data_IF_495764162403
#
_entry.id   IF_495764162403
#
_cell.length_a   1.000
_cell.length_b   1.000
_cell.length_c   1.000
_cell.angle_alpha   90.00
_cell.angle_beta   90.00
_cell.angle_gamma   90.00
#
_symmetry.space_group_name_H-M   'P 1'
#
loop_
_entity.id
_entity.type
_entity.pdbx_description
1 polymer ?
#
# COMPACT_ATOMS: atom_id res chain seq x y z
N UNK A 1 14.36 -11.92 -13.45
CA UNK A 1 13.31 -11.20 -13.79
C UNK A 1 14.10 -9.62 -13.56
N UNK A 2 14.28 -8.23 -13.42
CA UNK A 2 14.13 -7.19 -13.18
C UNK A 2 13.58 -7.18 -12.24
N UNK A 3 13.74 -6.52 -11.13
CA UNK A 3 13.04 -5.63 -9.73
C UNK A 3 12.12 -4.50 -10.35
N UNK A 4 12.60 -4.12 -11.01
CA UNK A 4 11.74 -3.04 -11.83
C UNK A 4 10.73 -3.25 -12.33
N UNK A 5 10.84 -4.63 -13.51
CA UNK A 5 9.52 -5.13 -13.91
C UNK A 5 8.84 -5.37 -13.05
N UNK A 6 9.08 -6.03 -11.80
CA UNK A 6 8.12 -6.70 -10.74
C UNK A 6 7.44 -5.84 -10.33
N UNK A 7 8.38 -4.47 -9.88
CA UNK A 7 7.59 -3.48 -9.07
C UNK A 7 6.36 -2.59 -9.85
N UNK A 8 6.69 -2.62 -11.15
CA UNK A 8 5.70 -1.83 -12.39
C UNK A 8 4.26 -3.01 -12.47
N UNK A 9 4.84 -4.11 -12.43
CA UNK A 9 3.59 -5.25 -12.81
C UNK A 9 2.86 -5.67 -11.72
N UNK A 10 3.37 -5.22 -10.13
CA UNK A 10 2.68 -5.30 -8.89
C UNK A 10 1.28 -4.69 -8.74
N UNK A 11 1.57 -3.16 -9.51
CA UNK A 11 0.11 -2.50 -9.39
C UNK A 11 -1.10 -2.99 -10.46
N UNK A 12 -0.44 -4.00 -10.93
CA UNK A 12 -1.68 -4.02 -12.33
C UNK A 12 -2.49 -5.26 -11.80
N UNK A 13 -1.86 -6.10 -10.79
CA UNK A 13 -2.71 -6.73 -10.24
C UNK A 13 -3.63 -6.52 -9.02
N UNK A 14 -4.98 -6.88 -9.45
CA UNK A 14 -5.92 -6.32 -8.69
C UNK A 14 -5.91 -7.09 -7.09
N UNK A 15 -5.57 -8.19 -6.79
CA UNK A 15 -5.45 -9.10 -5.46
C UNK A 15 -4.28 -8.17 -4.75
N UNK A 16 -3.37 -7.66 -5.50
CA UNK A 16 -2.41 -7.26 -4.37
C UNK A 16 -2.94 -5.49 -4.31
N UNK A 17 -3.36 -4.88 -5.33
CA UNK A 17 -4.09 -3.82 -4.75
C UNK A 17 -5.12 -3.87 -3.69
N UNK A 18 -6.07 -4.84 -3.66
CA UNK A 18 -7.24 -4.78 -2.47
C UNK A 18 -6.20 -5.20 -1.16
N UNK A 19 -5.30 -5.77 -1.22
CA UNK A 19 -4.20 -6.24 0.09
C UNK A 19 -3.59 -5.28 0.47
N UNK A 20 -2.98 -4.01 -0.33
CA UNK A 20 -2.82 -2.82 0.01
C UNK A 20 -3.41 -2.00 0.58
N UNK A 21 -5.14 -2.02 -0.07
CA UNK A 21 -6.50 -1.47 0.19
C UNK A 21 -6.63 -2.31 1.63
N UNK A 22 -6.47 -3.43 1.99
CA UNK A 22 -6.95 -3.76 3.38
C UNK A 22 -5.92 -3.41 4.55
N UNK A 23 -4.82 -3.57 4.60
CA UNK A 23 -3.96 -3.17 4.91
C UNK A 23 -4.07 -1.89 5.44
N UNK A 24 -4.33 -0.51 4.63
CA UNK A 24 -4.30 0.86 5.15
C UNK A 24 -5.85 0.60 5.67
N UNK A 25 -6.63 0.12 5.50
CA UNK A 25 -7.97 0.15 6.37
C UNK A 25 -7.86 -0.53 7.81
N UNK A 26 -7.27 -1.46 7.64
CA UNK A 26 -6.88 -2.29 9.30
C UNK A 26 -5.92 -1.14 9.86
N UNK A 27 -5.01 -0.42 9.42
CA UNK A 27 -4.07 0.76 10.17
C UNK A 27 -5.15 1.51 10.11
N UNK A 28 -5.76 2.20 9.39
CA UNK A 28 -6.73 3.32 9.61
C UNK A 28 -8.39 3.00 10.67
N UNK A 29 -8.21 1.71 11.06
CA UNK A 29 -9.14 1.20 11.92
C UNK A 29 -9.05 1.78 13.36
N UNK A 30 -7.67 2.33 13.40
CA UNK A 30 -6.94 2.59 14.92
C UNK A 30 -6.75 3.87 15.10
N UNK A 31 -7.97 4.72 14.51
CA UNK A 31 -7.60 6.50 14.26
C UNK A 31 -8.08 6.95 15.37
N UNK A 32 -8.63 6.25 16.25
CA UNK A 32 -9.75 6.72 17.31
C UNK A 32 -8.40 7.26 18.46
N UNK A 33 -7.25 6.42 18.33
CA UNK A 33 -5.95 6.12 19.32
C UNK A 33 -4.88 6.70 18.67
N UNK A 34 -4.82 7.35 17.41
CA UNK A 34 -4.12 8.16 16.99
C UNK A 34 -4.62 9.52 17.49
N UNK A 35 -2.82 10.72 17.65
CA UNK A 35 -2.69 11.94 17.96
C UNK A 35 -3.58 12.72 16.71
N UNK A 36 -3.80 13.87 17.07
CA UNK A 36 -4.25 15.07 16.08
C UNK A 36 -3.48 15.02 15.48
N UNK A 37 -3.51 15.17 13.77
CA UNK A 37 -2.63 15.52 12.88
C UNK A 37 -3.05 14.75 11.91
N UNK A 38 -2.20 15.02 11.25
CA UNK A 38 -2.01 14.56 9.58
C UNK A 38 -2.67 12.97 9.17
N UNK A 39 -1.66 12.12 10.02
CA UNK A 39 -2.23 10.59 10.71
C UNK A 39 -3.57 10.02 10.27
N UNK A 40 -4.53 11.26 11.64
CA UNK A 40 -5.38 10.42 11.87
C UNK A 40 -6.70 11.37 10.37
N UNK A 41 -6.25 12.64 10.04
CA UNK A 41 -7.23 12.89 9.07
C UNK A 41 -6.87 11.75 7.50
N UNK A 42 -5.77 11.58 7.41
CA UNK A 42 -5.89 10.81 6.32
C UNK A 42 -6.49 8.99 6.79
N UNK A 43 -6.43 8.49 8.02
CA UNK A 43 -7.09 7.73 8.29
C UNK A 43 -8.07 7.85 8.46
N UNK A 44 -9.08 8.94 8.73
CA UNK A 44 -10.62 9.49 8.26
C UNK A 44 -10.91 9.30 6.75
N UNK A 45 -9.80 9.92 6.09
CA UNK A 45 -9.80 9.88 4.08
C UNK A 45 -10.15 8.59 4.00
N UNK A 46 -9.28 7.57 4.50
CA UNK A 46 -9.29 6.11 4.05
C UNK A 46 -10.27 5.43 4.52
N UNK A 47 -10.68 5.61 5.80
CA UNK A 47 -12.10 5.06 6.30
C UNK A 47 -13.49 5.75 5.20
N UNK A 48 -13.42 6.61 4.68
CA UNK A 48 -14.82 7.66 4.07
C UNK A 48 -14.57 7.19 2.76
N UNK A 49 -13.69 6.65 2.24
CA UNK A 49 -12.75 6.21 0.60
C UNK A 49 -12.42 4.88 0.26
N UNK A 50 -12.62 3.81 1.15
CA UNK A 50 -11.73 2.79 1.34
C UNK A 50 -11.32 2.14 -0.29
N UNK A 51 -12.12 2.25 -1.06
CA UNK A 51 -11.98 1.83 -2.42
C UNK A 51 -10.53 2.24 -3.36
N UNK A 52 -10.52 4.10 -2.68
CA UNK A 52 -9.61 4.69 -3.45
C UNK A 52 -7.95 4.82 -2.54
N UNK A 53 -7.41 3.66 -2.78
CA UNK A 53 -5.67 2.99 -2.19
C UNK A 53 -4.79 4.72 -2.75
N UNK A 54 -4.54 5.50 -2.04
CA UNK A 54 -3.82 6.61 -2.34
C UNK A 54 -2.49 5.82 -3.46
N UNK A 55 -2.31 6.13 -4.84
CA UNK A 55 -1.30 6.03 -5.22
C UNK A 55 0.42 5.77 -4.91
N UNK A 56 0.34 6.85 -4.34
CA UNK A 56 1.78 7.00 -3.41
C UNK A 56 1.98 5.64 -2.27
N UNK A 57 0.76 5.50 -1.63
CA UNK A 57 1.23 4.10 -0.99
C UNK A 57 1.31 3.07 -1.71
N UNK A 58 0.17 2.54 -2.48
CA UNK A 58 0.56 1.63 -3.72
C UNK A 58 2.08 1.83 -4.20
N UNK A 59 2.61 2.62 -4.62
CA UNK A 59 3.75 2.27 -5.10
C UNK A 59 5.02 1.93 -4.10
N UNK A 60 5.23 2.58 -3.10
CA UNK A 60 5.58 2.65 -1.91
C UNK A 60 5.80 0.87 -1.25
N UNK A 61 4.17 0.57 -1.27
CA UNK A 61 4.41 -0.95 -0.95
C UNK A 61 5.05 -1.29 -2.34
N UNK A 62 4.65 -1.73 -3.53
CA UNK A 62 5.34 -2.13 -4.49
C UNK A 62 6.99 -2.10 -4.73
N UNK A 63 7.34 -0.60 -4.54
CA UNK A 63 8.60 -0.91 -4.69
C UNK A 63 9.63 -1.08 -3.78
N UNK A 64 9.19 -1.77 -2.52
CA UNK A 64 9.92 -2.28 -1.06
C UNK A 64 10.42 -3.21 -1.48
N UNK A 65 11.76 -3.86 -1.25
CA UNK A 65 12.67 -4.78 -1.78
C UNK A 65 12.02 -6.07 -1.61
N UNK A 66 12.09 -6.24 -0.57
CA UNK A 66 11.05 -7.67 0.27
C UNK A 66 9.55 -7.95 -0.71
N UNK A 67 8.84 -7.10 -0.65
CA UNK A 67 7.37 -7.35 -1.39
C UNK A 67 7.73 -7.41 -2.93
N UNK A 68 8.61 -6.70 -3.48
CA UNK A 68 8.73 -6.73 -5.24
C UNK A 68 10.12 -8.01 -5.39
N UNK A 69 11.05 -8.48 -4.55
CA UNK A 69 11.57 -9.46 -4.66
C UNK A 69 10.82 -10.40 -4.67
N UNK A 70 9.56 -10.64 -3.75
CA UNK A 70 8.52 -11.54 -3.90
C UNK A 70 7.34 -12.08 -4.75
N UNK A 71 7.02 -11.02 -5.72
CA UNK A 71 6.27 -10.87 -6.69
C UNK A 71 7.13 -11.67 -8.21
N UNK A 72 6.31 -12.61 -8.93
CA UNK A 72 6.76 -13.27 -9.90
C UNK A 72 5.58 -12.40 -11.11
N UNK A 73 6.44 -12.88 -12.26
CA UNK A 73 5.51 -12.30 -13.34
C UNK A 73 6.08 -13.47 -14.36
N UNK A 74 4.85 -14.59 -15.05
CA UNK A 74 5.03 -15.56 -16.12
C UNK A 74 5.52 -14.85 -17.04
N UNK A 75 5.78 -15.99 -18.19
CA UNK A 75 6.47 -16.18 -19.53
C UNK A 75 4.96 -15.05 -20.61
N UNK A 76 3.93 -15.19 -19.84
CA UNK A 76 2.77 -14.17 -20.18
C UNK A 76 2.57 -13.14 -20.00
N UNK A 77 3.05 -12.71 -18.74
CA UNK A 77 3.13 -11.13 -18.08
C UNK A 77 1.74 -11.36 -17.19
N UNK A 78 1.34 -12.74 -16.80
CA UNK A 78 0.62 -12.78 -15.81
C UNK A 78 1.63 -12.42 -14.20
N UNK A 79 1.22 -11.75 -13.54
CA UNK A 79 1.55 -11.53 -11.92
C UNK A 79 1.10 -12.14 -11.02
N UNK A 80 2.02 -12.68 -10.16
CA UNK A 80 1.92 -13.66 -8.95
C UNK A 80 2.14 -12.62 -7.86
N UNK A 81 1.51 -12.45 -6.72
CA UNK A 81 1.80 -11.91 -5.86
C UNK A 81 1.54 -12.79 -4.42
N UNK A 82 0.79 -13.85 -4.66
CA UNK A 82 0.53 -15.05 -3.62
C UNK A 82 1.84 -14.93 -2.87
N UNK A 83 3.26 -15.05 -3.12
CA UNK A 83 4.07 -15.13 -2.29
C UNK A 83 4.43 -14.11 -1.74
N UNK A 84 3.83 -12.57 -1.47
CA UNK A 84 4.18 -11.49 -0.59
C UNK A 84 3.22 -11.83 0.38
N UNK A 85 3.58 -11.41 1.57
CA UNK A 85 2.71 -11.92 2.90
C UNK A 85 2.10 -10.41 3.46
N UNK A 86 1.07 -10.83 3.92
CA UNK A 86 -0.12 -9.56 4.04
C UNK A 86 0.80 -8.53 5.10
N UNK A 87 1.47 -9.56 6.33
CA UNK A 87 2.25 -8.90 7.66
C UNK A 87 3.63 -7.73 6.86
N UNK A 88 3.95 -7.96 5.59
CA UNK A 88 5.13 -7.52 4.90
C UNK A 88 4.61 -6.22 4.56
N UNK A 89 2.94 -6.16 4.02
CA UNK A 89 2.42 -5.47 3.04
C UNK A 89 2.00 -4.54 4.59
N UNK A 90 1.20 -4.73 5.38
CA UNK A 90 1.06 -4.37 6.49
C UNK A 90 2.11 -3.35 7.11
N UNK A 91 3.66 -3.56 7.45
CA UNK A 91 4.32 -3.19 7.48
C UNK A 91 4.86 -1.92 7.19
N UNK A 92 4.71 -2.21 5.57
CA UNK A 92 5.09 -0.95 5.05
C UNK A 92 4.52 0.23 5.02
N UNK A 93 2.85 -0.54 5.14
CA UNK A 93 1.78 0.85 5.42
C UNK A 93 1.93 1.48 6.52
N UNK A 94 2.01 0.88 7.30
CA UNK A 94 2.75 1.45 8.94
C UNK A 94 3.57 2.47 8.91
N UNK A 95 4.92 1.80 8.15
CA UNK A 95 5.89 2.87 8.16
C UNK A 95 6.03 3.94 8.03
N UNK A 96 4.91 3.87 6.43
CA UNK A 96 5.03 4.84 5.55
C UNK A 96 3.91 5.90 5.60
N UNK A 97 3.31 5.34 6.43
CA UNK A 97 2.01 6.34 6.84
C UNK A 97 2.20 7.54 7.43
N UNK A 98 3.34 8.22 7.89
CA UNK A 98 3.19 9.67 8.29
C UNK A 98 3.90 9.99 7.05
N UNK A 99 4.16 9.41 6.08
CA UNK A 99 4.83 10.40 4.77
C UNK A 99 4.06 10.67 3.87
N UNK A 100 2.68 9.89 3.71
CA UNK A 100 1.85 9.67 2.61
C UNK A 100 0.60 10.86 3.16
N UNK A 101 0.32 10.95 4.85
CA UNK A 101 -0.40 11.48 5.74
C UNK A 101 0.00 12.93 5.19
N UNK A 102 1.13 12.87 5.79
CA UNK A 102 1.96 14.85 5.42
C UNK A 102 1.51 15.04 3.94
N UNK A 103 1.67 14.48 2.88
CA UNK A 103 1.50 14.75 1.50
C UNK A 103 0.42 15.03 1.41
N UNK A 104 -0.54 14.17 1.81
CA UNK A 104 -1.88 14.51 1.76
C UNK A 104 -2.66 15.83 2.15
N UNK A 105 -1.79 15.85 3.17
CA UNK A 105 -2.46 17.67 4.17
C UNK A 105 -1.87 18.93 3.17
N UNK A 106 -0.75 18.58 2.55
CA UNK A 106 -0.54 19.62 1.41
C UNK A 106 -1.37 20.11 0.47
N UNK A 107 -1.94 18.37 0.00
CA UNK A 107 -2.95 19.14 -0.66
C UNK A 107 -4.28 19.37 -0.81
N UNK A 108 -4.58 19.39 0.44
CA UNK A 108 -5.82 20.05 0.73
C UNK A 108 -5.54 20.80 0.95
#
# INVERSE_FOLDING_TARGET
MSALLATARAMDDQEFRWRVMGACIQHAATYKNMEEGPGKEYALRVLAQPHDVDQMMLCIVASNPVISGSITVDENGTVKSDGVKDADILYVVVETWPIVAARYEAAG
#
